data_IF_354268204532
#
_entry.id   IF_354268204532
#
_cell.length_a   1.000
_cell.length_b   1.000
_cell.length_c   1.000
_cell.angle_alpha   90.00
_cell.angle_beta   90.00
_cell.angle_gamma   90.00
#
_symmetry.space_group_name_H-M   'P 1'
#
loop_
_entity.id
_entity.type
_entity.pdbx_description
1 polymer ?
#
# COMPACT_ATOMS: atom_id res chain seq x y z
N UNK A 1 14.50 63.33 48.97
CA UNK A 1 14.05 62.86 49.89
C UNK A 1 13.03 61.60 49.88
N UNK A 2 13.44 60.29 49.09
CA UNK A 2 12.74 59.09 49.42
C UNK A 2 13.75 57.52 49.01
N UNK A 3 14.12 56.92 49.62
CA UNK A 3 14.75 55.47 49.21
C UNK A 3 13.57 54.51 48.87
N UNK A 4 13.57 53.93 47.70
CA UNK A 4 13.48 51.97 48.33
C UNK A 4 14.16 51.88 46.91
N UNK A 5 15.44 50.62 47.21
CA UNK A 5 15.74 49.56 46.35
C UNK A 5 14.80 48.33 46.98
N UNK A 6 14.08 47.83 45.82
CA UNK A 6 13.94 46.10 46.13
C UNK A 6 14.10 45.78 44.32
N UNK A 7 14.62 44.54 44.86
CA UNK A 7 15.03 43.73 43.21
C UNK A 7 13.57 42.38 43.18
N UNK A 8 15.03 41.61 42.21
CA UNK A 8 14.73 40.55 42.29
C UNK A 8 14.00 39.55 41.08
N UNK A 9 14.15 39.11 40.07
CA UNK A 9 13.32 38.61 38.97
C UNK A 9 13.65 38.16 37.71
N UNK A 10 15.06 37.66 37.49
CA UNK A 10 15.17 37.17 36.01
C UNK A 10 14.35 36.13 36.21
N UNK A 11 13.24 35.76 35.66
CA UNK A 11 12.53 34.73 35.27
C UNK A 11 13.50 33.89 33.89
N UNK A 12 14.06 33.15 34.06
CA UNK A 12 14.55 32.17 33.43
C UNK A 12 13.31 31.37 33.13
N UNK A 13 12.14 31.87 31.93
CA UNK A 13 11.37 30.78 31.34
C UNK A 13 12.15 30.17 30.76
N UNK A 14 11.95 28.52 30.94
CA UNK A 14 12.38 27.83 29.90
C UNK A 14 11.57 27.46 29.10
N UNK A 15 11.86 27.88 27.93
CA UNK A 15 10.39 27.79 26.60
C UNK A 15 11.21 26.55 26.19
N UNK A 16 10.27 25.25 26.80
CA UNK A 16 10.19 23.84 26.67
C UNK A 16 9.82 24.72 25.02
N UNK A 17 10.75 24.23 24.25
CA UNK A 17 10.26 24.13 22.58
C UNK A 17 10.02 22.63 22.17
N UNK A 18 8.16 23.16 22.35
CA UNK A 18 7.42 21.90 22.08
C UNK A 18 7.81 22.02 20.28
N UNK A 19 8.18 21.56 19.84
CA UNK A 19 8.37 21.46 18.21
C UNK A 19 7.41 21.27 17.64
N UNK A 20 6.19 21.63 17.73
CA UNK A 20 5.02 21.35 16.51
C UNK A 20 5.77 21.34 15.04
N UNK A 21 5.83 19.91 15.02
CA UNK A 21 6.43 19.74 13.40
C UNK A 21 5.32 20.08 12.83
N UNK A 22 4.98 20.66 12.23
CA UNK A 22 3.62 20.74 11.44
C UNK A 22 4.17 20.09 9.99
N UNK A 23 3.81 18.44 9.86
CA UNK A 23 4.00 17.77 8.87
C UNK A 23 2.66 18.44 8.00
N UNK A 24 2.73 19.28 7.47
CA UNK A 24 1.59 19.85 5.78
C UNK A 24 1.51 18.42 5.43
N UNK A 25 0.77 17.87 5.10
CA UNK A 25 0.63 16.83 4.27
C UNK A 25 0.41 17.34 2.92
N UNK A 26 1.29 16.54 2.31
CA UNK A 26 2.09 16.97 0.67
C UNK A 26 0.20 17.84 -0.19
N UNK A 27 0.28 19.23 -0.45
CA UNK A 27 -0.31 19.91 -1.04
C UNK A 27 -0.40 19.49 -2.40
N UNK A 28 -0.96 18.85 -3.13
CA UNK A 28 -1.42 18.02 -5.02
C UNK A 28 -1.25 19.65 -5.54
N UNK A 29 -0.03 20.09 -5.49
CA UNK A 29 0.15 21.65 -6.54
C UNK A 29 -0.73 21.21 -8.05
N UNK A 30 -2.10 20.57 -8.07
CA UNK A 30 -2.50 20.61 -9.32
C UNK A 30 -3.56 22.08 -9.85
N UNK A 31 -3.59 22.24 -10.98
CA UNK A 31 -4.30 22.89 -11.46
C UNK A 31 -5.79 22.89 -11.07
N UNK A 32 -6.67 23.57 -10.55
CA UNK A 32 -8.26 23.51 -9.68
C UNK A 32 -8.87 23.91 -10.68
N UNK A 33 -10.07 22.56 -10.77
CA UNK A 33 -11.48 22.78 -11.87
C UNK A 33 -12.33 23.14 -11.31
N UNK A 34 -12.54 24.83 -11.58
CA UNK A 34 -14.24 25.29 -11.14
C UNK A 34 -15.18 25.72 -12.57
N UNK A 35 -15.14 24.83 -13.13
CA UNK A 35 -16.26 24.64 -14.20
C UNK A 35 -17.15 24.02 -13.47
N UNK A 36 -18.04 23.58 -14.74
CA UNK A 36 -19.80 23.40 -14.12
C UNK A 36 -19.36 21.49 -14.19
N UNK A 37 -18.71 20.92 -14.23
CA UNK A 37 -18.54 19.40 -14.34
C UNK A 37 -18.15 19.01 -12.87
N UNK A 38 -16.69 20.06 -12.42
CA UNK A 38 -16.70 19.94 -11.30
C UNK A 38 -18.29 19.22 -10.10
N UNK A 39 -17.48 18.30 -9.16
CA UNK A 39 -18.66 17.95 -8.28
C UNK A 39 -18.47 19.12 -7.43
N UNK A 40 -17.24 19.06 -6.60
CA UNK A 40 -16.82 20.11 -5.62
C UNK A 40 -16.12 21.21 -6.47
N UNK A 41 -16.86 22.21 -6.95
CA UNK A 41 -15.97 23.73 -7.18
C UNK A 41 -14.99 24.12 -6.74
N UNK A 42 -13.87 23.77 -7.72
CA UNK A 42 -12.54 24.11 -7.37
C UNK A 42 -11.81 23.44 -6.73
N UNK A 43 -12.19 22.26 -6.58
CA UNK A 43 -12.23 21.08 -6.28
C UNK A 43 -11.54 20.90 -4.22
N UNK A 44 -10.47 20.42 -3.88
CA UNK A 44 -9.82 20.37 -2.75
C UNK A 44 -8.32 19.70 -2.90
N UNK A 45 -7.58 20.94 -2.69
CA UNK A 45 -6.00 20.03 -2.68
C UNK A 45 -5.33 19.41 -1.28
N UNK A 46 -5.93 19.62 -0.42
CA UNK A 46 -5.91 18.67 0.62
C UNK A 46 -6.82 17.77 1.36
N UNK A 47 -6.82 17.41 2.67
CA UNK A 47 -7.87 16.34 3.29
C UNK A 47 -8.54 17.64 4.29
N UNK A 48 -8.09 18.44 4.41
CA UNK A 48 -8.29 19.89 5.34
C UNK A 48 -9.45 20.43 5.15
N UNK A 49 -8.77 21.03 3.63
CA UNK A 49 -10.20 21.87 2.80
C UNK A 49 -11.46 20.48 1.85
N UNK A 50 -10.88 19.62 1.87
CA UNK A 50 -12.06 18.93 1.01
C UNK A 50 -12.95 18.23 2.62
N UNK A 51 -12.48 18.31 3.80
CA UNK A 51 -13.50 18.36 5.08
C UNK A 51 -14.29 19.57 5.30
N UNK A 52 -13.35 20.67 5.22
CA UNK A 52 -14.04 22.14 4.99
C UNK A 52 -15.09 22.43 4.06
N UNK A 53 -14.60 22.02 2.40
CA UNK A 53 -15.77 22.33 1.10
C UNK A 53 -17.04 21.24 1.32
N UNK A 54 -16.58 20.11 1.95
CA UNK A 54 -17.81 18.94 2.03
C UNK A 54 -18.49 19.17 3.43
N UNK A 55 -18.42 20.52 4.54
CA UNK A 55 -19.23 20.81 5.57
C UNK A 55 -20.22 21.58 4.63
N UNK A 56 -19.03 22.43 3.81
CA UNK A 56 -19.93 23.61 3.11
C UNK A 56 -21.13 23.45 2.49
N UNK A 57 -20.71 22.23 1.67
CA UNK A 57 -22.03 22.15 1.07
C UNK A 57 -22.58 22.91 -0.39
N UNK A 58 -21.72 23.44 -0.51
CA UNK A 58 -22.15 24.80 -1.95
C UNK A 58 -23.42 24.75 -2.62
N UNK A 59 -22.67 23.06 -3.31
CA UNK A 59 -24.21 22.77 -4.08
C UNK A 59 -25.24 22.33 -3.81
N UNK A 60 -25.17 21.85 -2.43
CA UNK A 60 -25.97 21.09 -2.12
C UNK A 60 -26.67 19.59 -1.88
N UNK A 61 -25.39 19.23 -2.40
CA UNK A 61 -25.95 17.77 -3.12
C UNK A 61 -24.73 16.48 -2.87
N UNK A 62 -23.63 17.30 -1.82
CA UNK A 62 -22.10 16.40 -1.57
C UNK A 62 -22.87 15.45 -1.20
N UNK A 63 -23.20 15.77 0.07
CA UNK A 63 -23.68 14.28 0.90
C UNK A 63 -24.38 13.41 0.22
N UNK A 64 -25.25 13.33 -0.66
CA UNK A 64 -25.82 12.79 -1.32
C UNK A 64 -24.97 11.82 -2.74
N UNK A 65 -24.12 12.98 -3.28
CA UNK A 65 -23.53 12.33 -4.59
C UNK A 65 -22.33 11.22 -3.23
N UNK A 66 -21.56 12.17 -2.79
CA UNK A 66 -20.26 11.22 -1.88
C UNK A 66 -21.23 10.07 -1.34
N UNK A 67 -22.50 9.58 -0.92
CA UNK A 67 -22.86 9.09 -0.19
C UNK A 67 -23.40 7.50 -1.22
N UNK A 68 -23.94 8.13 -2.60
CA UNK A 68 -24.13 7.36 -3.54
C UNK A 68 -22.36 6.36 -4.14
N UNK A 69 -21.25 6.92 -3.89
CA UNK A 69 -20.16 6.42 -4.35
C UNK A 69 -19.44 5.73 -3.37
N UNK A 70 -20.23 5.68 -1.68
CA UNK A 70 -19.58 4.81 -0.27
C UNK A 70 -18.76 5.59 0.09
N UNK A 71 -18.28 6.79 -0.13
CA UNK A 71 -17.67 8.03 0.50
C UNK A 71 -18.93 8.85 1.76
N UNK A 72 -18.77 8.11 3.50
CA UNK A 72 -19.57 8.87 4.35
C UNK A 72 -18.98 10.34 4.89
N UNK A 73 -19.52 10.94 5.59
CA UNK A 73 -19.68 12.15 6.25
C UNK A 73 -18.45 11.76 6.86
N UNK A 74 -18.45 10.65 7.97
CA UNK A 74 -17.62 9.91 8.76
C UNK A 74 -16.15 9.77 8.09
N UNK A 75 -16.59 9.07 6.93
CA UNK A 75 -14.95 9.02 6.88
C UNK A 75 -14.52 10.52 6.02
N UNK A 76 -15.26 11.63 5.20
CA UNK A 76 -14.60 12.72 5.46
C UNK A 76 -14.27 13.89 6.35
N UNK A 77 -15.34 13.59 7.74
CA UNK A 77 -14.21 13.80 8.76
C UNK A 77 -12.82 13.37 9.62
N UNK A 78 -12.61 11.83 8.88
CA UNK A 78 -11.73 11.38 9.98
C UNK A 78 -10.50 11.38 8.97
N UNK A 79 -9.79 12.54 8.85
CA UNK A 79 -8.49 12.69 7.78
C UNK A 79 -7.22 11.51 7.75
N UNK A 80 -7.46 11.40 8.94
CA UNK A 80 -6.29 9.80 9.38
C UNK A 80 -6.57 8.72 8.37
N UNK A 81 -7.80 8.65 7.91
CA UNK A 81 -7.65 7.38 6.54
C UNK A 81 -7.39 7.74 5.66
N UNK A 82 -6.98 9.39 5.37
CA UNK A 82 -6.99 9.73 3.60
C UNK A 82 -5.43 9.78 3.73
N UNK A 83 -5.34 9.31 2.39
CA UNK A 83 -3.63 9.65 2.13
C UNK A 83 -3.67 10.42 0.80
N UNK A 84 -2.94 11.15 0.76
CA UNK A 84 -2.64 11.84 -0.82
C UNK A 84 -1.98 10.67 -1.86
N UNK A 85 -2.58 10.74 -3.25
CA UNK A 85 -2.11 9.95 -4.21
C UNK A 85 -2.70 10.28 -5.46
N UNK A 86 -2.71 9.27 -6.31
CA UNK A 86 -2.53 10.06 -7.91
C UNK A 86 -4.12 8.90 -8.56
N UNK A 87 -4.88 8.93 -9.48
CA UNK A 87 -5.59 8.18 -10.08
C UNK A 87 -5.34 8.32 -11.42
N UNK A 88 -4.58 7.82 -12.40
CA UNK A 88 -4.15 7.34 -13.60
C UNK A 88 -5.30 7.67 -14.66
N UNK A 89 -5.01 7.75 -16.17
CA UNK A 89 -5.92 7.73 -17.21
C UNK A 89 -5.89 6.17 -17.63
N UNK A 90 -5.06 5.31 -17.23
CA UNK A 90 -5.09 3.78 -17.27
C UNK A 90 -6.22 3.01 -16.07
N UNK A 91 -6.45 4.13 -15.65
CA UNK A 91 -7.94 3.17 -14.58
C UNK A 91 -6.69 2.96 -13.06
N UNK A 92 -5.41 2.67 -12.70
CA UNK A 92 -4.60 2.60 -11.52
C UNK A 92 -5.00 3.53 -10.68
N UNK A 93 -4.95 3.61 -8.83
CA UNK A 93 -4.91 4.41 -8.45
C UNK A 93 -3.53 4.34 -7.45
N UNK A 94 -2.59 5.03 -7.68
CA UNK A 94 -1.66 5.26 -6.08
C UNK A 94 -1.57 5.81 -5.45
N UNK A 95 -0.97 5.16 -3.93
CA UNK A 95 -0.37 6.14 -3.26
C UNK A 95 0.71 5.12 -2.33
N UNK A 96 1.72 6.84 -2.22
CA UNK A 96 3.26 6.29 -1.77
C UNK A 96 3.78 5.24 -2.48
N UNK A 97 3.65 5.73 -4.00
CA UNK A 97 4.69 4.93 -5.06
C UNK A 97 3.64 3.55 -5.28
N UNK A 98 2.70 2.80 -4.95
CA UNK A 98 2.18 1.77 -4.77
C UNK A 98 0.74 1.80 -5.20
N UNK A 99 0.62 1.27 -6.57
CA UNK A 99 -0.81 0.85 -7.06
C UNK A 99 -1.70 -0.13 -5.69
N UNK A 100 -2.56 0.79 -4.85
CA UNK A 100 -3.60 0.24 -4.57
C UNK A 100 -4.76 0.16 -5.08
N UNK A 101 -5.47 0.40 -6.34
CA UNK A 101 -6.21 -0.47 -7.17
C UNK A 101 -6.79 0.31 -8.29
N UNK A 102 -7.59 -0.50 -9.40
CA UNK A 102 -7.49 -0.37 -10.57
C UNK A 102 -8.58 -0.55 -11.23
N UNK A 103 -8.96 -0.12 -12.63
CA UNK A 103 -10.32 -0.23 -13.23
C UNK A 103 -11.54 1.23 -12.69
N UNK A 104 -10.35 2.38 -12.60
CA UNK A 104 -10.85 4.14 -11.63
C UNK A 104 -11.83 4.25 -13.06
N UNK A 105 -13.29 4.85 -11.76
CA UNK A 105 -14.35 4.92 -12.80
C UNK A 105 -14.81 6.75 -11.86
N UNK A 106 -15.22 7.94 -12.59
CA UNK A 106 -15.39 8.94 -11.86
C UNK A 106 -16.25 9.29 -12.51
N UNK A 107 -17.27 10.26 -11.40
CA UNK A 107 -18.02 11.02 -11.80
C UNK A 107 -17.91 12.32 -12.15
N UNK A 108 -18.82 13.00 -12.96
CA UNK A 108 -19.15 14.40 -12.96
C UNK A 108 -20.44 15.03 -13.00
N UNK A 109 -20.59 16.35 -13.50
CA UNK A 109 -21.74 16.71 -13.36
C UNK A 109 -22.26 17.27 -15.30
N UNK A 110 -21.88 16.72 -16.05
CA UNK A 110 -21.69 16.53 -17.12
C UNK A 110 -21.60 16.00 -18.15
N UNK A 111 -22.32 15.90 -18.88
CA UNK A 111 -22.45 14.21 -20.15
C UNK A 111 -20.97 14.64 -21.11
N UNK A 112 -19.98 13.78 -21.34
CA UNK A 112 -19.26 13.77 -22.34
C UNK A 112 -19.14 12.29 -22.79
N UNK A 113 -18.73 12.52 -24.15
CA UNK A 113 -19.01 11.32 -24.91
C UNK A 113 -18.51 9.71 -24.23
N UNK A 114 -18.83 8.70 -24.09
CA UNK A 114 -18.67 7.22 -23.25
C UNK A 114 -19.08 7.18 -21.88
N UNK A 115 -20.00 8.46 -21.22
CA UNK A 115 -20.79 8.94 -20.21
C UNK A 115 -21.61 7.70 -20.03
N UNK A 116 -22.34 7.52 -18.33
CA UNK A 116 -23.57 6.81 -18.97
C UNK A 116 -23.94 7.48 -17.48
N UNK A 117 -25.07 7.80 -17.78
CA UNK A 117 -26.28 8.89 -16.97
C UNK A 117 -26.49 7.96 -15.05
N UNK A 118 -26.14 8.82 -14.58
CA UNK A 118 -26.60 8.32 -12.84
C UNK A 118 -27.60 8.83 -12.60
N UNK A 119 -28.77 8.45 -11.83
CA UNK A 119 -29.87 9.51 -11.03
C UNK A 119 -29.08 9.49 -9.66
N UNK A 120 -28.96 10.67 -8.83
CA UNK A 120 -28.70 10.51 -7.45
C UNK A 120 -29.53 11.97 -6.86
N UNK A 121 -30.33 11.30 -5.88
CA UNK A 121 -31.36 12.60 -5.06
C UNK A 121 -32.07 13.46 -6.49
N UNK A 122 -32.94 12.54 -7.25
CA UNK A 122 -33.54 13.59 -8.31
C UNK A 122 -32.78 14.33 -9.46
N UNK A 123 -31.73 13.96 -9.18
CA UNK A 123 -30.33 15.37 -10.29
C UNK A 123 -29.22 14.10 -10.83
N UNK A 124 -29.10 14.08 -12.38
CA UNK A 124 -28.42 13.32 -13.19
C UNK A 124 -27.03 13.94 -13.17
N UNK A 125 -26.10 12.68 -13.05
CA UNK A 125 -24.87 12.65 -13.01
C UNK A 125 -24.52 11.96 -14.49
N UNK A 126 -23.07 12.00 -14.40
CA UNK A 126 -22.27 11.42 -15.60
C UNK A 126 -21.05 10.31 -15.13
N UNK A 127 -21.37 8.90 -15.48
CA UNK A 127 -19.95 8.35 -14.66
C UNK A 127 -19.49 7.99 -15.56
N UNK A 128 -18.35 8.18 -16.11
CA UNK A 128 -17.08 7.29 -16.77
C UNK A 128 -15.93 6.46 -16.00
N UNK A 129 -15.18 5.92 -17.20
CA UNK A 129 -13.62 5.85 -17.17
C UNK A 129 -12.86 6.66 -17.09
N UNK A 130 -11.81 6.23 -16.26
CA UNK A 130 -10.45 7.55 -16.41
C UNK A 130 -10.25 7.87 -17.63
N UNK A 131 -9.94 6.78 -18.27
CA UNK A 131 -9.24 6.70 -19.71
C UNK A 131 -10.50 8.01 -20.63
N UNK A 132 -11.58 7.83 -20.31
CA UNK A 132 -12.50 8.69 -21.01
C UNK A 132 -12.34 10.24 -20.47
N UNK A 133 -12.59 10.27 -19.15
CA UNK A 133 -12.61 11.87 -18.42
C UNK A 133 -11.43 12.38 -18.30
N UNK A 134 -10.02 11.65 -18.58
CA UNK A 134 -8.85 12.50 -18.42
C UNK A 134 -8.39 12.76 -19.67
N UNK A 135 -7.52 14.15 -19.66
CA UNK A 135 -6.90 14.36 -21.11
C UNK A 135 -5.30 13.98 -20.43
N UNK A 136 -5.30 14.32 -18.93
CA UNK A 136 -3.56 14.32 -18.45
C UNK A 136 -3.42 12.54 -17.89
N UNK A 137 -2.23 12.10 -18.42
CA UNK A 137 -1.68 11.05 -17.49
C UNK A 137 -2.17 10.52 -16.09
N UNK A 138 -2.39 11.23 -15.35
CA UNK A 138 -2.67 11.14 -14.07
C UNK A 138 -3.27 12.42 -13.43
N UNK A 139 -4.23 12.57 -12.26
CA UNK A 139 -4.58 13.58 -11.59
C UNK A 139 -4.33 13.15 -9.95
N UNK A 140 -3.97 14.19 -9.32
CA UNK A 140 -3.87 13.86 -7.71
C UNK A 140 -5.27 13.71 -7.43
N UNK A 141 -4.98 12.75 -5.91
CA UNK A 141 -6.22 12.61 -5.40
C UNK A 141 -6.04 12.42 -3.97
N UNK A 142 -7.42 12.45 -3.13
CA UNK A 142 -7.03 12.13 -1.99
C UNK A 142 -7.92 10.40 -1.94
N UNK A 143 -7.27 9.97 -1.43
CA UNK A 143 -7.38 8.54 -1.40
C UNK A 143 -7.90 7.93 -0.22
N UNK A 144 -8.89 7.74 0.19
CA UNK A 144 -9.40 6.89 1.40
C UNK A 144 -9.23 5.65 1.72
N UNK A 145 -8.22 4.91 2.74
CA UNK A 145 -8.00 3.72 2.54
C UNK A 145 -8.72 3.57 4.28
N UNK A 146 -9.05 1.85 4.52
CA UNK A 146 -10.35 1.55 5.40
C UNK A 146 -9.40 0.28 5.83
N UNK A 147 -8.71 0.11 7.06
CA UNK A 147 -8.17 -0.79 7.50
C UNK A 147 -6.84 -1.37 6.55
N UNK A 148 -6.10 -0.11 6.03
CA UNK A 148 -4.53 0.07 4.92
C UNK A 148 -5.25 -0.44 3.64
N UNK A 149 -6.34 -1.13 3.39
CA UNK A 149 -7.01 -1.13 1.87
C UNK A 149 -7.35 -0.06 1.34
N UNK A 150 -7.35 0.23 0.03
CA UNK A 150 -8.44 1.15 -1.13
C UNK A 150 -9.56 1.22 -0.50
N UNK A 151 -10.52 2.12 -0.40
CA UNK A 151 -11.82 2.29 -0.07
C UNK A 151 -11.96 2.79 -1.29
N UNK A 152 -12.07 4.18 -1.81
CA UNK A 152 -12.32 5.45 -2.30
C UNK A 152 -11.61 6.24 -2.87
N UNK A 153 -11.99 7.43 -3.99
CA UNK A 153 -10.83 8.31 -3.82
C UNK A 153 -11.71 9.56 -4.30
N UNK A 154 -11.21 10.85 -4.12
CA UNK A 154 -11.75 12.18 -4.78
C UNK A 154 -10.45 12.94 -5.63
N UNK A 155 -10.94 12.97 -6.51
CA UNK A 155 -10.12 14.12 -7.62
C UNK A 155 -9.16 15.55 -6.72
N UNK A 156 -8.46 15.69 -6.55
CA UNK A 156 -7.91 16.88 -5.83
C UNK A 156 -8.66 18.19 -6.34
N UNK A 157 -8.62 18.39 -7.89
CA UNK A 157 -8.87 19.44 -9.02
C UNK A 157 -10.41 19.83 -8.94
N UNK A 158 -11.43 18.57 -8.73
CA UNK A 158 -12.62 18.76 -9.19
C UNK A 158 -13.59 18.25 -8.28
N UNK A 159 -13.14 17.85 -7.13
CA UNK A 159 -14.02 16.78 -6.01
C UNK A 159 -14.82 15.72 -6.47
N UNK A 160 -14.26 15.20 -8.11
CA UNK A 160 -14.65 14.43 -8.27
C UNK A 160 -14.57 13.00 -7.45
N UNK A 161 -15.40 12.31 -7.00
CA UNK A 161 -15.70 11.08 -6.61
C UNK A 161 -15.45 9.70 -7.80
N UNK A 162 -14.50 9.04 -6.99
CA UNK A 162 -13.50 7.63 -7.63
C UNK A 162 -13.99 6.30 -6.72
N UNK A 163 -14.51 5.66 -7.68
CA UNK A 163 -14.44 3.97 -7.73
C UNK A 163 -13.43 3.43 -8.33
N UNK A 164 -13.09 2.46 -7.69
CA UNK A 164 -12.16 1.44 -8.25
C UNK A 164 -12.46 0.00 -7.70
N UNK A 165 -11.23 -1.12 -8.55
CA UNK A 165 -11.42 -1.91 -7.44
C UNK A 165 -9.71 -2.22 -6.98
N UNK A 166 -10.62 -2.67 -5.14
CA UNK A 166 -9.09 -2.76 -4.94
C UNK A 166 -7.99 -3.93 -4.72
N UNK A 167 -6.82 -3.43 -5.37
CA UNK A 167 -5.62 -4.72 -5.28
C UNK A 167 -6.15 -5.57 -4.20
N UNK A 168 -6.00 -6.80 -4.16
CA UNK A 168 -6.03 -7.64 -3.39
C UNK A 168 -4.41 -7.43 -2.02
N UNK A 169 -4.91 -6.97 -1.12
CA UNK A 169 -3.83 -6.39 0.00
C UNK A 169 -2.94 -7.74 0.22
N UNK A 170 -1.55 -8.09 0.31
CA UNK A 170 -1.52 -9.14 1.03
C UNK A 170 -2.00 -9.03 2.58
N UNK A 171 -3.11 -10.03 2.71
CA UNK A 171 -3.58 -10.17 4.33
C UNK A 171 -2.04 -9.96 5.14
N UNK A 172 -2.34 -8.82 6.00
CA UNK A 172 -1.47 -8.88 7.47
C UNK A 172 -1.81 -9.95 7.76
N UNK A 173 -0.12 -11.05 7.52
CA UNK A 173 -0.05 -12.10 8.30
C UNK A 173 0.41 -11.70 10.01
N UNK A 174 -1.15 -12.12 10.80
CA UNK A 174 -0.87 -12.14 12.44
C UNK A 174 0.13 -11.97 12.94
N UNK A 175 0.50 -11.20 13.59
CA UNK A 175 1.84 -11.26 14.35
C UNK A 175 1.72 -12.45 14.65
N UNK A 176 2.66 -13.29 14.80
CA UNK A 176 3.06 -14.55 15.25
C UNK A 176 3.59 -14.44 16.30
N UNK A 177 2.36 -14.59 17.21
CA UNK A 177 2.55 -14.44 18.69
C UNK A 177 3.74 -15.23 19.03
N UNK A 178 4.50 -14.53 19.74
CA UNK A 178 5.86 -15.09 20.15
C UNK A 178 4.96 -15.77 20.96
N UNK A 179 5.18 -17.56 21.00
CA UNK A 179 4.38 -18.15 22.30
C UNK A 179 5.74 -17.96 23.32
N UNK A 180 4.88 -17.79 24.89
CA UNK A 180 5.64 -17.48 25.66
C UNK A 180 6.31 -18.60 26.10
N UNK A 181 8.09 -18.67 26.41
CA UNK A 181 9.05 -19.04 26.23
C UNK A 181 8.37 -20.40 27.00
N UNK A 182 7.97 -21.39 26.73
CA UNK A 182 7.57 -23.03 27.30
C UNK A 182 9.12 -23.42 27.95
N UNK A 183 8.58 -23.59 29.15
CA UNK A 183 9.47 -24.26 30.14
C UNK A 183 10.31 -25.48 29.36
N UNK A 184 11.04 -26.14 29.70
CA UNK A 184 11.83 -27.23 29.22
C UNK A 184 10.50 -28.19 29.52
N UNK A 185 9.60 -28.97 28.63
CA UNK A 185 9.02 -29.97 29.08
C UNK A 185 9.65 -31.46 28.56
N UNK A 186 9.79 -32.21 29.74
CA UNK A 186 10.51 -33.18 29.05
C UNK A 186 10.32 -34.24 27.77
N UNK A 187 11.46 -34.82 27.66
CA UNK A 187 11.24 -35.69 26.16
C UNK A 187 10.62 -36.67 26.34
N UNK A 188 9.36 -37.19 25.47
CA UNK A 188 8.41 -38.28 25.15
C UNK A 188 9.64 -39.42 24.92
N UNK A 189 9.43 -40.90 25.29
CA UNK A 189 10.51 -42.01 24.91
C UNK A 189 9.39 -42.16 23.67
N UNK A 190 10.27 -42.82 22.64
CA UNK A 190 10.02 -43.32 21.50
C UNK A 190 9.55 -44.72 21.46
N UNK A 191 8.23 -44.62 21.32
CA UNK A 191 7.95 -46.19 20.71
C UNK A 191 8.48 -47.00 19.86
N UNK A 192 8.48 -48.22 19.63
CA UNK A 192 9.18 -49.01 19.06
C UNK A 192 8.91 -49.69 17.29
N UNK A 193 9.34 -49.41 16.51
CA UNK A 193 9.30 -49.76 15.08
C UNK A 193 9.34 -51.29 14.28
N UNK A 194 8.61 -51.75 13.87
CA UNK A 194 8.74 -53.54 13.47
C UNK A 194 9.60 -53.76 12.01
N UNK A 195 10.49 -54.44 12.22
CA UNK A 195 10.96 -55.21 10.75
C UNK A 195 10.19 -54.86 9.32
N UNK A 196 10.63 -54.22 8.21
CA UNK A 196 9.73 -53.69 7.30
C UNK A 196 9.71 -54.99 6.20
N UNK A 197 10.16 -56.49 6.41
CA UNK A 197 9.86 -57.67 5.77
C UNK A 197 8.34 -58.06 5.59
N UNK A 198 8.08 -58.65 4.68
CA UNK A 198 6.47 -58.69 3.74
C UNK A 198 6.34 -60.43 4.95
N UNK A 199 5.62 -60.85 5.69
CA UNK A 199 5.93 -61.76 6.27
C UNK A 199 6.22 -62.17 7.73
N UNK A 200 7.26 -60.87 8.11
CA UNK A 200 7.98 -61.10 9.78
C UNK A 200 7.75 -59.87 10.25
N UNK A 201 6.30 -59.19 10.61
CA UNK A 201 6.19 -58.28 11.16
C UNK A 201 5.97 -58.42 12.58
N UNK A 202 6.10 -59.40 13.03
CA UNK A 202 5.85 -59.80 14.39
C UNK A 202 7.31 -59.74 15.11
N UNK A 203 8.17 -59.41 14.59
CA UNK A 203 10.23 -59.37 14.96
C UNK A 203 10.45 -58.06 15.69
N UNK A 204 10.88 -57.70 16.84
CA UNK A 204 11.77 -56.20 16.41
C UNK A 204 12.79 -56.11 15.69
N UNK A 205 12.90 -55.33 15.44
CA UNK A 205 13.80 -55.09 14.37
C UNK A 205 15.66 -54.66 14.25
N UNK A 206 15.81 -55.31 15.78
CA UNK A 206 16.75 -55.35 16.20
C UNK A 206 17.39 -57.21 16.46
N UNK A 207 16.55 -57.77 16.14
CA UNK A 207 16.52 -59.37 15.86
C UNK A 207 18.05 -59.70 14.87
N UNK A 208 18.67 -60.83 15.13
CA UNK A 208 19.96 -61.25 14.26
C UNK A 208 19.59 -61.60 12.74
N UNK A 209 18.20 -62.22 12.83
CA UNK A 209 17.18 -62.42 11.84
C UNK A 209 16.87 -61.41 10.60
N UNK A 210 17.12 -60.62 10.93
CA UNK A 210 16.81 -59.06 10.06
C UNK A 210 18.03 -58.68 9.47
N UNK A 211 19.08 -59.47 9.10
CA UNK A 211 20.19 -59.53 7.65
C UNK A 211 20.33 -60.55 7.38
N UNK A 212 21.37 -60.05 6.31
CA UNK A 212 21.96 -61.12 5.36
C UNK A 212 21.61 -61.16 3.95
N UNK A 213 21.92 -61.05 2.55
CA UNK A 213 23.25 -60.72 2.25
C UNK A 213 23.07 -60.48 1.01
N UNK A 214 24.36 -59.56 0.18
CA UNK A 214 23.97 -58.93 -1.03
C UNK A 214 24.32 -59.46 -2.40
N UNK A 215 23.48 -58.58 -3.58
CA UNK A 215 24.09 -58.95 -5.00
C UNK A 215 23.83 -57.53 -6.05
N UNK A 216 25.18 -57.36 -6.47
CA UNK A 216 25.09 -56.34 -7.75
C UNK A 216 24.62 -54.99 -8.43
N UNK A 217 25.47 -54.26 -8.39
CA UNK A 217 25.74 -53.07 -9.44
C UNK A 217 25.30 -52.99 -10.38
N UNK A 218 24.41 -52.46 -11.16
CA UNK A 218 25.54 -51.12 -11.60
C UNK A 218 24.20 -50.05 -12.55
N UNK A 219 25.00 -49.05 -12.26
CA UNK A 219 24.91 -47.83 -13.60
C UNK A 219 24.04 -46.89 -12.64
N UNK A 220 24.56 -45.75 -12.66
CA UNK A 220 23.73 -44.36 -12.63
C UNK A 220 23.90 -44.02 -13.68
N UNK A 221 22.69 -43.39 -14.21
CA UNK A 221 22.83 -42.97 -15.55
C UNK A 221 22.77 -41.14 -15.52
N UNK A 222 23.55 -40.77 -16.44
CA UNK A 222 24.06 -38.86 -16.58
C UNK A 222 23.04 -38.29 -15.83
N UNK A 223 21.77 -38.58 -15.51
CA UNK A 223 21.16 -37.28 -15.50
C UNK A 223 21.00 -36.42 -14.24
N UNK A 224 21.94 -36.84 -13.02
CA UNK A 224 21.72 -36.12 -11.66
C UNK A 224 22.17 -35.01 -11.47
N UNK A 225 23.39 -34.45 -12.49
CA UNK A 225 24.54 -33.51 -12.38
C UNK A 225 24.33 -32.04 -13.13
N UNK A 226 22.62 -31.49 -13.39
CA UNK A 226 22.61 -30.31 -13.59
C UNK A 226 21.50 -29.45 -13.45
N UNK A 227 20.90 -30.15 -11.74
CA UNK A 227 20.58 -29.13 -11.27
C UNK A 227 20.87 -28.06 -10.18
N UNK A 228 22.36 -27.89 -9.92
CA UNK A 228 23.50 -27.03 -9.57
C UNK A 228 23.93 -25.82 -9.82
N UNK A 229 23.49 -25.67 -11.15
CA UNK A 229 24.87 -24.84 -12.04
C UNK A 229 24.36 -23.68 -12.48
N UNK A 230 22.48 -23.22 -12.49
CA UNK A 230 22.08 -22.34 -12.84
C UNK A 230 21.74 -20.68 -11.89
N UNK A 231 22.17 -21.20 -10.60
CA UNK A 231 22.03 -20.00 -9.42
C UNK A 231 22.88 -18.97 -9.72
N UNK A 232 24.84 -19.19 -9.90
CA UNK A 232 25.79 -18.61 -9.08
C UNK A 232 25.79 -17.58 -10.03
N UNK A 233 25.76 -17.77 -11.65
CA UNK A 233 26.23 -17.12 -12.36
C UNK A 233 25.33 -15.30 -12.80
N UNK A 234 24.17 -15.44 -12.20
CA UNK A 234 23.45 -14.13 -12.18
C UNK A 234 24.58 -13.15 -10.90
N UNK A 235 24.62 -13.50 -10.00
CA UNK A 235 25.59 -12.57 -9.47
C UNK A 235 27.06 -12.01 -9.78
N UNK A 236 27.66 -12.71 -10.31
CA UNK A 236 28.94 -12.74 -11.14
C UNK A 236 28.40 -11.86 -12.56
N UNK A 237 27.14 -11.65 -13.01
CA UNK A 237 27.19 -10.54 -14.44
C UNK A 237 26.83 -9.42 -13.42
N UNK A 238 26.21 -9.51 -12.59
CA UNK A 238 25.53 -8.11 -12.33
C UNK A 238 26.56 -7.45 -11.67
N UNK A 239 27.42 -7.84 -10.56
CA UNK A 239 28.38 -7.28 -9.95
C UNK A 239 29.17 -6.99 -10.96
N UNK A 240 29.45 -7.30 -12.65
CA UNK A 240 31.04 -7.14 -13.53
C UNK A 240 29.79 -5.61 -13.63
N UNK A 241 28.65 -5.86 -14.34
CA UNK A 241 27.57 -4.84 -15.21
C UNK A 241 27.50 -3.58 -13.98
N UNK A 242 27.63 -3.66 -12.75
CA UNK A 242 27.82 -2.65 -11.83
C UNK A 242 29.02 -1.65 -11.71
N UNK A 243 30.00 -2.71 -11.87
CA UNK A 243 31.47 -2.12 -11.58
C UNK A 243 31.25 -1.24 -13.23
N UNK A 244 31.36 -1.61 -14.58
CA UNK A 244 31.62 -0.64 -15.44
C UNK A 244 30.67 0.33 -15.60
N UNK A 245 29.47 0.58 -15.10
CA UNK A 245 28.28 1.66 -15.00
C UNK A 245 29.39 2.29 -14.13
N UNK A 246 29.80 2.45 -12.70
CA UNK A 246 30.31 3.56 -12.05
C UNK A 246 31.78 4.14 -12.56
N UNK A 247 32.51 2.96 -13.36
CA UNK A 247 33.79 3.14 -13.79
C UNK A 247 33.05 4.14 -15.22
N UNK A 248 32.22 4.31 -15.91
CA UNK A 248 31.95 4.59 -16.76
C UNK A 248 31.52 6.56 -16.39
N UNK A 249 30.57 6.09 -15.69
CA UNK A 249 29.98 7.40 -14.56
C UNK A 249 31.30 8.00 -13.96
N UNK A 250 32.25 7.99 -13.64
CA UNK A 250 33.39 8.34 -13.10
C UNK A 250 34.27 8.80 -13.54
N UNK A 251 34.12 8.23 -15.10
CA UNK A 251 35.53 8.60 -16.39
C UNK A 251 34.71 10.25 -16.78
N UNK A 252 32.72 10.24 -16.65
CA UNK A 252 32.38 11.30 -17.37
C UNK A 252 32.48 12.29 -16.95
N UNK A 253 32.91 12.11 -15.18
CA UNK A 253 32.96 13.25 -14.38
C UNK A 253 34.14 13.79 -14.10
N UNK A 254 35.65 12.48 -14.61
CA UNK A 254 36.28 13.08 -14.02
C UNK A 254 37.43 13.73 -15.65
N UNK A 255 37.22 13.44 -16.39
CA UNK A 255 37.11 14.01 -17.88
C UNK A 255 36.37 15.66 -18.67
N UNK A 256 36.75 16.43 -17.29
CA UNK A 256 37.09 17.96 -17.93
C UNK A 256 38.22 18.30 -17.46
#
# INVERSE_FOLDING_TARGET
MKKLLVGIGIAVSLLTGVAFTNTNPASAAGGRDCDTNAIVRCGALDTAEMQTKYNQNTSGDLPAVFAHYGITGADISNTANMKMGRVYKDGRIEVDGNTVATGARSVGRENMTGSNPVTIAGKTYYERSTNVSFDSASIPAIVIMKNGVFHRAIITSCGNPVVATPKEQPKPVAPVVKAPPVTPVEKPKAQPENCPIAGKENLPKDSPDCKETPQVLPSTGPGALLSAGAGISSLTAAGYYFSLSRRKLLNSFLNR
#
